data_IF_110165461930
#
_entry.id   IF_110165461930
#
_cell.length_a   1.000
_cell.length_b   1.000
_cell.length_c   1.000
_cell.angle_alpha   90.00
_cell.angle_beta   90.00
_cell.angle_gamma   90.00
#
_symmetry.space_group_name_H-M   'P 1'
#
loop_
_entity.id
_entity.type
_entity.pdbx_description
1 polymer ?
#
# COMPACT_ATOMS: atom_id res chain seq x y z
N UNK A 1 -2.83 13.97 -6.55
CA UNK A 1 -2.79 13.11 -5.38
C UNK A 1 -4.40 12.81 -5.35
N UNK A 2 -4.38 11.59 -5.61
CA UNK A 2 -5.84 11.25 -5.12
C UNK A 2 -5.87 11.29 -3.93
N UNK A 3 -7.00 11.58 -3.28
CA UNK A 3 -7.63 11.77 -2.12
C UNK A 3 -8.24 10.36 -1.58
N UNK A 4 -7.74 9.75 -0.02
CA UNK A 4 -8.11 8.43 0.52
C UNK A 4 -9.34 7.93 0.03
N UNK A 5 -10.45 8.93 -0.07
CA UNK A 5 -11.64 7.98 -0.50
C UNK A 5 -11.74 7.98 -1.92
N UNK A 6 -11.32 8.24 -2.69
CA UNK A 6 -11.02 7.90 -4.03
C UNK A 6 -10.01 6.81 -4.75
N UNK A 7 -9.22 6.73 -3.87
CA UNK A 7 -8.15 5.63 -3.77
C UNK A 7 -8.71 4.77 -3.29
N UNK A 8 -9.54 4.59 -2.19
CA UNK A 8 -10.45 3.61 -1.45
C UNK A 8 -11.50 2.95 -2.36
N UNK A 9 -12.13 3.76 -3.46
CA UNK A 9 -12.88 4.08 -4.75
C UNK A 9 -12.64 2.76 -5.51
N UNK A 10 -11.34 3.04 -5.95
CA UNK A 10 -10.77 2.77 -7.05
C UNK A 10 -9.98 0.99 -6.92
N UNK A 11 -9.91 0.67 -5.70
CA UNK A 11 -9.46 -0.18 -4.89
C UNK A 11 -10.81 -1.49 -4.73
N UNK A 12 -11.73 -0.51 -4.27
CA UNK A 12 -12.99 -1.34 -4.13
C UNK A 12 -13.47 -2.32 -5.60
N UNK A 13 -13.28 -1.22 -6.73
CA UNK A 13 -13.34 -1.97 -8.15
C UNK A 13 -12.64 -2.89 -8.33
N UNK A 14 -11.26 -3.10 -8.10
CA UNK A 14 -10.68 -4.01 -8.35
C UNK A 14 -10.22 -5.03 -7.82
N UNK A 15 -10.44 -6.52 -8.54
CA UNK A 15 -10.58 -7.42 -7.75
C UNK A 15 -9.64 -8.66 -8.69
N UNK A 16 -8.83 -8.97 -7.89
CA UNK A 16 -7.36 -9.92 -8.82
C UNK A 16 -8.12 -11.63 -8.67
N UNK A 17 -7.83 -11.82 -9.15
CA UNK A 17 -8.39 -13.85 -8.86
C UNK A 17 -7.42 -14.23 -8.52
N UNK A 18 -7.34 -15.44 -7.48
CA UNK A 18 -6.92 -15.72 -6.43
C UNK A 18 -5.32 -16.06 -7.08
N UNK A 19 -5.47 -17.04 -8.26
CA UNK A 19 -4.23 -17.46 -8.83
C UNK A 19 -3.75 -16.70 -9.97
N UNK A 20 -4.02 -15.34 -9.83
CA UNK A 20 -4.03 -14.30 -11.07
C UNK A 20 -1.95 -14.25 -10.96
N UNK A 21 -1.44 -14.28 -12.12
CA UNK A 21 0.25 -14.34 -12.06
C UNK A 21 0.09 -12.94 -11.72
N UNK A 22 -0.45 -12.27 -11.56
CA UNK A 22 0.12 -10.71 -10.87
C UNK A 22 -0.25 -10.71 -9.54
N UNK A 23 -0.55 -11.18 -9.37
CA UNK A 23 -1.08 -11.63 -7.22
C UNK A 23 0.62 -12.27 -7.09
N UNK A 24 0.65 -13.25 -7.78
CA UNK A 24 2.08 -13.42 -7.84
C UNK A 24 3.44 -12.92 -7.95
N UNK A 25 3.73 -12.35 -8.55
CA UNK A 25 4.53 -11.19 -8.79
C UNK A 25 4.47 -10.16 -7.70
N UNK A 26 3.09 -9.55 -7.28
CA UNK A 26 2.73 -8.67 -6.51
C UNK A 26 3.52 -9.05 -4.88
N UNK A 27 2.99 -10.26 -4.75
CA UNK A 27 3.59 -10.59 -3.59
C UNK A 27 5.65 -10.88 -3.65
N UNK A 28 5.97 -11.47 -4.54
CA UNK A 28 7.43 -11.34 -5.13
C UNK A 28 7.69 -10.15 -4.36
N UNK A 29 6.95 -8.83 -4.71
CA UNK A 29 7.59 -7.78 -4.89
C UNK A 29 7.46 -7.59 -3.28
N UNK A 30 6.25 -7.58 -2.50
CA UNK A 30 6.33 -7.66 -1.36
C UNK A 30 7.69 -8.08 -0.05
N UNK A 31 8.33 -9.00 -0.56
CA UNK A 31 9.41 -9.44 -0.04
C UNK A 31 10.44 -8.65 0.40
N UNK A 32 10.08 -7.52 -0.73
CA UNK A 32 11.79 -6.50 -0.63
C UNK A 32 11.09 -5.31 0.50
N UNK A 33 9.96 -5.59 1.30
CA UNK A 33 9.46 -4.88 2.22
C UNK A 33 10.38 -5.25 3.33
N UNK A 34 10.59 -3.98 4.73
CA UNK A 34 10.88 -4.50 5.99
C UNK A 34 9.47 -4.57 6.50
N UNK A 35 8.69 -5.63 7.61
CA UNK A 35 8.05 -5.88 8.49
C UNK A 35 7.32 -4.09 8.44
N UNK A 36 7.64 -3.09 9.10
CA UNK A 36 7.22 -1.99 9.24
C UNK A 36 6.71 -1.20 7.94
N UNK A 37 7.36 -1.25 6.59
CA UNK A 37 7.14 -1.08 5.59
C UNK A 37 5.93 -1.90 5.11
N UNK A 38 5.89 -2.97 5.32
CA UNK A 38 4.75 -3.94 5.01
C UNK A 38 3.31 -3.26 5.77
N UNK A 39 3.74 -3.31 7.02
CA UNK A 39 2.14 -1.98 7.66
C UNK A 39 1.84 -1.17 7.31
N UNK A 40 3.10 -0.60 7.25
CA UNK A 40 2.43 0.28 6.16
C UNK A 40 1.35 0.56 4.89
N UNK A 41 1.93 -0.10 4.03
CA UNK A 41 1.68 -0.59 2.82
C UNK A 41 -0.01 -1.03 3.23
N UNK A 42 -0.33 -2.55 3.88
CA UNK A 42 -1.42 -2.62 4.06
C UNK A 42 -2.21 -1.52 4.73
N UNK A 43 -2.00 -0.33 5.13
CA UNK A 43 -3.20 0.53 5.80
C UNK A 43 -3.37 1.59 4.51
N UNK A 44 -2.38 1.63 3.69
CA UNK A 44 -2.47 2.18 2.13
C UNK A 44 -3.49 1.51 1.51
N UNK A 45 -3.34 0.59 1.54
CA UNK A 45 -4.05 -0.58 0.81
C UNK A 45 -5.53 -0.43 1.43
N UNK A 46 -5.89 -0.32 2.71
CA UNK A 46 -7.02 -0.14 3.12
C UNK A 46 -7.70 1.44 2.91
N UNK A 47 -6.65 2.28 2.45
CA UNK A 47 -7.69 4.14 2.03
C UNK A 47 -7.03 4.70 3.11
N UNK A 48 -6.08 4.63 3.88
CA UNK A 48 -5.87 5.51 5.45
C UNK A 48 -5.10 6.44 4.58
N UNK A 49 -5.37 7.73 5.60
CA UNK A 49 -4.51 8.76 5.07
C UNK A 49 -3.09 8.36 6.14
N UNK A 50 -2.31 9.61 5.67
CA UNK A 50 -0.90 9.32 6.93
C UNK A 50 -1.06 9.61 7.95
N UNK A 51 -2.03 10.73 8.30
CA UNK A 51 -2.78 11.06 9.68
C UNK A 51 -3.15 9.76 10.31
N UNK A 52 -4.36 9.08 9.50
CA UNK A 52 -4.56 7.86 10.01
C UNK A 52 -3.59 6.59 10.15
N UNK A 53 -2.64 6.15 9.30
CA UNK A 53 -1.89 5.59 9.46
C UNK A 53 -0.99 5.89 10.62
N UNK A 54 -0.64 6.93 10.64
CA UNK A 54 0.46 7.17 11.65
C UNK A 54 -0.04 7.06 13.20
N UNK A 55 -1.26 7.31 13.27
CA UNK A 55 -2.17 7.02 14.70
C UNK A 55 -1.89 5.48 14.46
N UNK A 56 -2.44 4.84 13.60
CA UNK A 56 -2.43 3.22 13.90
C UNK A 56 -0.81 2.37 14.29
N UNK A 57 -0.63 3.25 13.42
CA UNK A 57 1.19 2.49 14.20
C UNK A 57 2.35 3.28 14.97
N UNK A 58 1.47 4.35 16.01
CA UNK A 58 1.94 5.23 16.78
C UNK A 58 3.40 5.73 15.94
N UNK A 59 3.10 6.57 14.71
CA UNK A 59 4.18 6.87 14.09
C UNK A 59 3.83 8.45 14.18
N UNK A 60 4.52 9.41 13.63
CA UNK A 60 4.40 10.62 13.25
C UNK A 60 4.20 10.86 11.67
N UNK A 61 2.96 11.56 11.32
CA UNK A 61 3.26 11.54 9.94
C UNK A 61 4.28 11.60 8.89
N UNK A 62 5.37 12.46 9.36
CA UNK A 62 7.06 12.83 8.91
C UNK A 62 7.28 11.29 8.94
N UNK A 63 6.83 10.57 9.94
CA UNK A 63 7.46 9.31 9.35
C UNK A 63 7.13 8.46 8.97
N UNK A 64 5.73 8.21 8.61
CA UNK A 64 4.69 7.50 7.40
C UNK A 64 5.24 8.15 6.07
N UNK A 65 5.38 9.31 5.98
CA UNK A 65 5.67 9.78 4.61
C UNK A 65 7.17 9.23 4.33
N UNK A 66 8.39 9.65 4.92
CA UNK A 66 9.63 8.58 5.00
C UNK A 66 9.36 7.20 4.52
N UNK A 67 8.58 6.17 4.96
CA UNK A 67 8.13 4.91 4.41
C UNK A 67 7.24 4.89 3.63
N UNK A 68 6.46 5.65 2.95
CA UNK A 68 5.80 5.77 1.59
C UNK A 68 7.13 5.94 0.79
N UNK A 69 7.59 6.80 0.62
CA UNK A 69 8.50 7.59 -0.23
C UNK A 69 9.73 6.58 -0.43
N UNK A 70 10.57 5.70 0.48
CA UNK A 70 10.85 4.33 0.84
C UNK A 70 10.36 3.21 0.04
N UNK A 71 9.02 3.24 0.16
CA UNK A 71 8.31 1.75 -0.41
C UNK A 71 8.32 2.17 -1.62
N UNK A 72 7.69 3.33 -2.27
CA UNK A 72 7.95 3.54 -3.63
C UNK A 72 9.06 3.59 -4.70
N UNK A 73 10.13 3.56 -3.71
CA UNK A 73 11.53 3.31 -4.77
C UNK A 73 11.47 2.51 -4.54
N UNK A 74 11.58 1.18 -3.42
CA UNK A 74 11.84 -0.40 -3.60
C UNK A 74 10.89 -1.03 -4.43
N UNK A 75 9.83 -0.43 -4.89
CA UNK A 75 8.44 -1.25 -5.29
C UNK A 75 8.51 -0.78 -6.95
N UNK A 76 9.67 0.30 -7.38
CA UNK A 76 9.56 1.00 -8.57
C UNK A 76 8.03 1.39 -9.22
N UNK A 77 7.63 2.14 -8.06
CA UNK A 77 6.53 2.55 -8.24
C UNK A 77 6.55 3.95 -8.55
N UNK A 78 5.61 4.86 -8.73
CA UNK A 78 5.28 6.41 -9.26
C UNK A 78 4.70 7.19 -7.81
N UNK A 79 3.56 6.53 -7.90
CA UNK A 79 2.36 7.31 -7.17
C UNK A 79 1.46 6.25 -5.94
N UNK A 80 1.34 6.98 -4.78
CA UNK A 80 0.74 5.73 -4.12
C UNK A 80 -0.81 5.04 -4.13
N UNK A 81 -1.43 5.75 -5.12
CA UNK A 81 -2.54 4.55 -5.72
C UNK A 81 -1.84 3.26 -6.40
N UNK A 82 -0.84 3.48 -7.18
CA UNK A 82 -0.28 2.25 -7.42
C UNK A 82 0.26 1.30 -6.28
N UNK A 83 0.85 1.97 -5.02
CA UNK A 83 0.83 1.12 -3.79
C UNK A 83 -0.37 0.46 -3.15
N UNK A 84 -1.21 1.36 -3.13
CA UNK A 84 -2.63 0.57 -2.53
C UNK A 84 -2.69 -0.82 -3.86
N UNK A 85 -3.00 -0.30 -5.28
CA UNK A 85 -3.31 -1.55 -5.93
C UNK A 85 -2.23 -2.61 -6.04
N UNK A 86 -1.04 -2.33 -5.66
CA UNK A 86 -0.39 -3.33 -5.32
C UNK A 86 -0.68 -4.38 -4.13
N UNK A 87 -0.48 -3.40 -3.08
CA UNK A 87 -1.35 -4.16 -1.84
C UNK A 87 -2.72 -4.76 -2.21
N UNK A 88 -3.75 -4.71 -2.78
CA UNK A 88 -4.57 -5.42 -2.96
C UNK A 88 -4.51 -6.43 -3.96
N UNK A 89 -3.63 -6.50 -4.96
CA UNK A 89 -3.07 -7.72 -5.95
C UNK A 89 -2.51 -8.58 -5.06
N UNK A 90 -1.86 -8.47 -3.89
CA UNK A 90 -1.14 -9.00 -3.37
C UNK A 90 -1.66 -9.82 -2.08
N UNK A 91 -3.16 -9.18 -1.69
CA UNK A 91 -3.84 -9.87 -1.14
C UNK A 91 -3.67 -8.88 0.66
N UNK A 92 -2.80 -8.10 0.56
CA UNK A 92 -2.68 -7.29 1.72
C UNK A 92 -3.31 -5.89 1.64
N UNK A 93 -4.26 -6.33 2.84
CA UNK A 93 -5.80 -5.53 3.05
C UNK A 93 -6.18 -5.69 4.50
N UNK A 94 -6.27 -6.81 4.78
CA UNK A 94 -7.14 -7.18 5.91
C UNK A 94 -5.58 -6.76 7.76
#
# INVERSE_FOLDING_TARGET
MLSPAVTRRLIAEYVAPRDHPQRVESRRKLALLSDRERDVLTLIGRGLSNADAAQTLFMSEATIKTYVSRMLTKLELTNRTQAAILAHEAGLYD
#
